data_IF_859897386687
#
_entry.id   IF_859897386687
#
_cell.length_a   1.000
_cell.length_b   1.000
_cell.length_c   1.000
_cell.angle_alpha   90.00
_cell.angle_beta   90.00
_cell.angle_gamma   90.00
#
_symmetry.space_group_name_H-M   'P 1'
#
loop_
_entity.id
_entity.type
_entity.pdbx_description
1 polymer ?
#
# COMPACT_ATOMS: atom_id res chain seq x y z
N UNK A 1 -10.87 13.18 9.01
CA UNK A 1 -10.42 12.04 8.64
C UNK A 1 -9.19 11.60 9.00
N UNK A 2 -8.13 12.97 8.97
CA UNK A 2 -6.77 12.79 9.20
C UNK A 2 -6.39 11.87 11.00
N UNK A 3 -7.04 12.53 12.21
CA UNK A 3 -6.90 12.01 13.35
C UNK A 3 -7.20 10.62 13.19
N UNK A 4 -8.30 10.09 12.69
CA UNK A 4 -9.13 8.72 12.73
C UNK A 4 -7.99 7.87 11.76
N UNK A 5 -7.48 8.37 10.83
CA UNK A 5 -6.18 7.87 10.04
C UNK A 5 -5.25 7.50 10.82
N UNK A 6 -4.53 8.55 12.05
CA UNK A 6 -3.31 8.33 12.89
C UNK A 6 -3.68 7.68 13.62
N UNK A 7 -4.98 7.03 14.33
CA UNK A 7 -5.36 6.21 15.60
C UNK A 7 -5.30 4.95 14.82
N UNK A 8 -5.91 4.45 13.50
CA UNK A 8 -6.30 3.62 13.15
C UNK A 8 -5.44 2.85 12.44
N UNK A 9 -4.50 3.96 11.73
CA UNK A 9 -3.28 3.14 10.75
C UNK A 9 -2.16 1.77 11.29
N UNK A 10 -1.95 1.92 13.00
CA UNK A 10 -1.07 1.23 13.74
C UNK A 10 -1.79 -0.22 13.40
N UNK A 11 -3.50 -0.30 13.46
CA UNK A 11 -3.95 -1.37 13.88
C UNK A 11 -4.42 -1.93 12.40
N UNK A 12 -3.94 -1.44 11.54
CA UNK A 12 -4.15 -1.86 9.85
C UNK A 12 -3.73 -3.27 9.62
N UNK A 13 -4.64 -3.83 8.77
CA UNK A 13 -3.92 -5.32 8.34
C UNK A 13 -3.91 -4.75 6.39
N UNK A 14 -2.98 -5.74 6.00
CA UNK A 14 -2.40 -5.35 4.47
C UNK A 14 -3.25 -5.11 3.63
N UNK A 15 -4.18 -5.90 3.77
CA UNK A 15 -5.74 -5.64 2.85
C UNK A 15 -6.43 -4.34 3.05
N UNK A 16 -6.18 -3.97 4.58
CA UNK A 16 -6.91 -2.58 4.78
C UNK A 16 -6.10 -1.50 4.38
N UNK A 17 -4.78 -1.66 4.46
CA UNK A 17 -3.66 -0.49 3.76
C UNK A 17 -3.99 -0.47 2.80
N UNK A 18 -3.70 -1.37 1.95
CA UNK A 18 -3.60 -1.21 0.54
C UNK A 18 -5.38 -0.91 -0.30
N UNK A 19 -6.23 -1.20 0.51
CA UNK A 19 -7.65 -0.84 -0.08
C UNK A 19 -7.33 0.67 0.20
N UNK A 20 -7.33 1.46 1.60
CA UNK A 20 -7.20 3.04 1.89
C UNK A 20 -6.39 3.54 0.75
N UNK A 21 -5.45 2.80 0.83
CA UNK A 21 -4.20 3.84 -0.22
C UNK A 21 -4.60 3.97 -1.87
N UNK A 22 -5.21 2.73 -1.84
CA UNK A 22 -5.94 2.32 -3.33
C UNK A 22 -7.01 3.18 -4.01
N UNK A 23 -8.02 3.55 -2.46
CA UNK A 23 -8.83 4.80 -2.28
C UNK A 23 -8.38 6.15 -2.34
N UNK A 24 -8.07 6.28 -1.57
CA UNK A 24 -6.97 7.85 -1.44
C UNK A 24 -6.12 8.08 -2.82
N UNK A 25 -5.56 7.49 -3.66
CA UNK A 25 -4.71 8.00 -4.49
C UNK A 25 -5.49 7.72 -6.01
N UNK A 26 -6.78 7.42 -5.74
CA UNK A 26 -8.09 7.70 -6.71
C UNK A 26 -9.04 9.21 -5.88
N UNK A 27 -8.80 9.48 -4.76
CA UNK A 27 -9.37 10.61 -4.38
C UNK A 27 -8.53 11.67 -4.22
N UNK A 28 -7.92 12.07 -5.23
CA UNK A 28 -7.38 13.60 -4.65
C UNK A 28 -8.10 14.43 -3.48
N UNK A 29 -9.12 14.92 -3.10
CA UNK A 29 -9.58 15.93 -2.86
C UNK A 29 -9.52 15.42 -0.98
N UNK A 30 -10.08 13.97 -1.04
CA UNK A 30 -9.46 13.29 0.47
C UNK A 30 -8.09 12.96 0.68
N UNK A 31 -7.20 12.76 -0.37
CA UNK A 31 -6.08 12.83 -0.24
C UNK A 31 -5.29 13.93 0.32
N UNK A 32 -5.55 15.85 -0.41
CA UNK A 32 -5.16 16.79 -0.24
C UNK A 32 -5.27 17.35 1.03
N UNK A 33 -6.58 17.15 1.98
CA UNK A 33 -7.02 17.13 3.13
C UNK A 33 -6.57 15.77 4.18
N UNK A 34 -5.45 15.30 4.12
CA UNK A 34 -4.88 14.38 5.12
C UNK A 34 -3.96 15.23 6.10
N UNK A 35 -3.92 15.06 7.05
CA UNK A 35 -2.45 15.71 7.54
C UNK A 35 -1.19 15.08 7.30
N UNK A 36 0.18 15.54 7.65
CA UNK A 36 1.23 14.78 7.31
C UNK A 36 1.35 13.65 8.66
N UNK A 37 0.95 13.70 9.47
CA UNK A 37 1.16 12.98 10.53
C UNK A 37 0.24 11.90 10.17
N UNK A 38 -0.44 12.03 9.76
CA UNK A 38 -1.62 11.02 8.75
C UNK A 38 -1.16 10.13 7.90
N UNK A 39 -0.43 11.11 6.95
CA UNK A 39 0.68 10.27 6.14
C UNK A 39 1.86 9.64 6.76
N UNK A 40 2.36 9.81 7.64
CA UNK A 40 3.77 9.38 8.35
C UNK A 40 2.73 7.91 9.18
N UNK A 41 1.94 8.21 9.89
CA UNK A 41 1.25 7.09 10.27
C UNK A 41 0.55 5.61 9.03
N UNK A 42 0.15 6.44 7.86
CA UNK A 42 -0.23 5.09 6.89
C UNK A 42 1.03 4.76 6.15
N UNK A 43 2.05 5.55 5.98
CA UNK A 43 3.58 4.74 5.82
C UNK A 43 4.47 3.99 6.58
N UNK A 44 4.14 4.05 8.48
CA UNK A 44 4.25 2.83 9.06
C UNK A 44 3.59 1.60 8.39
N UNK A 45 2.09 1.67 8.77
CA UNK A 45 1.24 0.53 8.28
C UNK A 45 1.75 -0.53 7.10
N UNK A 46 2.33 0.29 6.09
CA UNK A 46 2.79 -0.13 5.12
C UNK A 46 4.18 -0.79 5.09
N UNK A 47 4.39 -0.21 5.79
CA UNK A 47 6.25 -0.78 6.43
C UNK A 47 5.86 -2.02 7.15
N UNK A 48 4.98 -1.92 8.33
CA UNK A 48 4.45 -3.16 8.77
C UNK A 48 3.86 -4.02 8.09
N UNK A 49 3.10 -4.04 7.24
CA UNK A 49 2.18 -5.26 6.43
C UNK A 49 2.87 -5.65 5.03
N UNK A 50 3.94 -4.61 4.47
CA UNK A 50 4.14 -5.30 3.46
C UNK A 50 4.61 -6.56 3.20
N UNK A 51 5.49 -7.32 4.07
CA UNK A 51 6.15 -8.75 4.20
C UNK A 51 4.27 -9.58 4.53
N UNK A 52 3.62 -9.05 4.47
CA UNK A 52 2.07 -9.94 4.71
C UNK A 52 1.47 -9.75 3.31
N UNK A 53 1.45 -9.07 2.27
CA UNK A 53 0.77 -8.48 1.56
C UNK A 53 0.58 -9.27 0.50
N UNK A 54 -0.73 -9.66 0.11
CA UNK A 54 -0.85 -10.51 -1.24
C UNK A 54 -0.83 -9.77 -2.49
N UNK A 55 -0.51 -10.68 -3.82
CA UNK A 55 -0.63 -9.89 -5.16
C UNK A 55 -1.05 -9.02 -5.35
N UNK A 56 -2.70 -8.99 -5.09
CA UNK A 56 -3.66 -7.93 -5.12
C UNK A 56 -3.08 -6.86 -4.06
N UNK A 57 -2.77 -6.82 -3.09
CA UNK A 57 -2.50 -6.13 -1.80
C UNK A 57 -0.94 -4.90 -2.34
N UNK A 58 -0.14 -5.77 -2.64
CA UNK A 58 0.82 -5.06 -3.10
C UNK A 58 0.59 -4.65 -4.45
N UNK A 59 0.16 -4.70 -5.62
CA UNK A 59 -0.54 -4.12 -6.75
C UNK A 59 -1.17 -2.72 -6.49
N UNK A 60 -1.51 -3.04 -5.39
CA UNK A 60 -2.59 -2.08 -5.04
C UNK A 60 -1.93 -0.82 -4.35
N UNK A 61 -1.01 -1.25 -3.33
CA UNK A 61 -0.02 -0.19 -2.60
C UNK A 61 1.08 0.38 -3.50
N UNK A 62 1.41 -0.13 -4.42
CA UNK A 62 2.52 0.19 -5.48
C UNK A 62 1.67 1.76 -6.37
N UNK A 63 0.26 1.25 -6.86
CA UNK A 63 -0.47 1.66 -7.98
C UNK A 63 -0.81 3.00 -7.05
N UNK A 64 -0.95 2.84 -6.11
CA UNK A 64 -1.09 4.25 -4.92
C UNK A 64 0.19 5.23 -4.86
N UNK A 65 1.29 4.34 -4.39
CA UNK A 65 2.21 5.16 -4.00
C UNK A 65 3.10 6.24 -5.27
N UNK A 66 2.68 5.45 -6.54
CA UNK A 66 2.51 6.46 -7.37
C UNK A 66 2.17 7.74 -7.73
N UNK A 67 0.66 7.63 -7.40
CA UNK A 67 0.15 8.64 -7.37
C UNK A 67 -0.13 9.49 -5.97
N UNK A 68 0.82 9.39 -5.00
CA UNK A 68 0.14 9.67 -3.51
C UNK A 68 1.94 10.11 -3.43
N UNK A 69 2.48 10.93 -3.75
CA UNK A 69 3.62 11.21 -3.38
C UNK A 69 4.14 11.58 -1.93
N UNK A 70 3.14 12.42 -0.90
CA UNK A 70 2.64 12.32 0.60
C UNK A 70 3.29 11.32 0.65
N UNK A 71 2.80 10.01 0.49
CA UNK A 71 2.96 8.68 1.00
C UNK A 71 4.79 7.93 0.43
N UNK A 72 5.11 8.27 -0.54
CA UNK A 72 6.20 7.30 -1.07
C UNK A 72 7.27 8.37 -0.54
N UNK A 73 7.20 9.93 -0.41
CA UNK A 73 8.47 10.30 -0.08
C UNK A 73 8.76 9.78 1.39
N UNK A 74 7.54 9.00 2.19
CA UNK A 74 7.76 9.51 3.54
C UNK A 74 8.58 7.72 3.93
N UNK A 75 8.03 6.75 2.83
CA UNK A 75 8.73 5.44 3.44
C UNK A 75 10.04 5.18 3.05
N UNK A 76 10.96 5.04 4.44
CA UNK A 76 11.85 4.84 4.07
C UNK A 76 12.60 3.74 3.32
N UNK A 77 14.16 3.45 2.81
CA UNK A 77 14.74 2.98 2.35
C UNK A 77 14.05 1.30 2.65
N UNK A 78 14.70 1.11 3.37
CA UNK A 78 14.49 -0.30 3.74
C UNK A 78 12.49 -0.77 3.80
N UNK A 79 11.74 0.07 3.66
CA UNK A 79 10.33 -0.48 3.18
C UNK A 79 9.96 -0.20 2.07
N UNK A 80 10.98 0.37 1.23
CA UNK A 80 11.23 0.33 -0.28
C UNK A 80 11.74 -1.19 -0.58
N UNK A 81 12.54 -1.45 0.08
CA UNK A 81 13.74 -2.98 -0.05
C UNK A 81 12.75 -3.48 0.24
N UNK A 82 11.75 -3.60 0.66
CA UNK A 82 10.80 -4.87 1.63
C UNK A 82 9.84 -5.24 0.54
N UNK A 83 9.07 -3.99 0.12
CA UNK A 83 8.21 -4.02 -1.38
C UNK A 83 8.79 -4.39 -2.07
N UNK A 84 10.13 -3.77 -2.90
CA UNK A 84 10.63 -4.85 -3.62
C UNK A 84 10.71 -6.56 -3.68
N UNK A 85 11.10 -6.80 -2.82
CA UNK A 85 11.63 -8.27 -2.16
C UNK A 85 10.09 -9.15 -1.98
N UNK A 86 8.96 -8.57 -1.62
CA UNK A 86 7.70 -8.92 -2.06
C UNK A 86 7.56 -9.16 -3.36
N UNK A 87 7.56 -8.18 -3.91
CA UNK A 87 7.14 -8.02 -5.52
C UNK A 87 8.17 -9.38 -6.49
N UNK A 88 9.40 -9.36 -5.85
CA UNK A 88 10.54 -10.63 -6.56
C UNK A 88 9.72 -12.28 -6.05
N UNK A 89 8.93 -12.41 -4.67
CA UNK A 89 8.84 -13.53 -4.71
C UNK A 89 7.37 -13.67 -5.14
N UNK A 90 6.60 -12.86 -5.46
CA UNK A 90 4.90 -13.29 -5.70
C UNK A 90 4.88 -12.93 -7.45
N UNK A 91 6.03 -11.94 -8.39
CA UNK A 91 6.05 -12.13 -9.59
C UNK A 91 5.55 -13.58 -10.18
N UNK A 92 6.17 -14.69 -9.71
CA UNK A 92 6.02 -16.39 -10.08
C UNK A 92 4.56 -16.63 -9.81
N UNK A 93 3.69 -16.11 -8.66
CA UNK A 93 2.48 -16.17 -8.57
C UNK A 93 1.43 -15.43 -9.16
N UNK A 94 1.88 -14.14 -9.63
CA UNK A 94 1.01 -13.16 -10.75
C UNK A 94 0.66 -13.96 -11.66
N UNK A 95 2.26 -14.36 -12.72
CA UNK A 95 1.87 -14.89 -13.87
C UNK A 95 1.00 -16.21 -13.79
N UNK A 96 1.26 -17.04 -12.56
CA UNK A 96 0.47 -18.46 -12.52
C UNK A 96 -1.09 -17.92 -12.29
N UNK A 97 -1.34 -17.05 -11.51
CA UNK A 97 -3.14 -16.28 -11.26
C UNK A 97 -3.38 -16.34 -12.59
N UNK A 98 -3.04 -15.68 -13.64
CA UNK A 98 -3.14 -14.74 -14.93
C UNK A 98 -3.47 -16.13 -15.98
N UNK A 99 -2.44 -17.25 -15.64
CA UNK A 99 -2.50 -18.36 -16.10
C UNK A 99 -3.52 -19.35 -15.99
N UNK A 100 -3.58 -19.12 -14.94
CA UNK A 100 -4.86 -19.84 -14.26
C UNK A 100 -6.26 -19.26 -14.68
N UNK A 101 -6.57 -17.74 -14.34
CA UNK A 101 -7.84 -16.98 -15.13
C UNK A 101 -7.90 -17.52 -16.60
N UNK A 102 -6.97 -18.00 -17.35
CA UNK A 102 -6.92 -17.67 -18.69
C UNK A 102 -7.13 -19.10 -19.38
N UNK A 103 -7.77 -20.20 -18.50
CA UNK A 103 -8.16 -21.32 -18.61
C UNK A 103 -9.41 -22.10 -18.69
N UNK A 104 -10.29 -21.10 -18.07
CA UNK A 104 -11.77 -21.70 -17.82
C UNK A 104 -12.51 -19.99 -18.99
#
# INVERSE_FOLDING_TARGET
VARAVESAAPAMNEQEVSMFLNAMGQLNAAAGAMSLAGWDAVARAVESTAPTMTPKGLANTLAALANLPAVSSRLPAPAWERLQTVSEELIPKMSLEESRRARW
#
